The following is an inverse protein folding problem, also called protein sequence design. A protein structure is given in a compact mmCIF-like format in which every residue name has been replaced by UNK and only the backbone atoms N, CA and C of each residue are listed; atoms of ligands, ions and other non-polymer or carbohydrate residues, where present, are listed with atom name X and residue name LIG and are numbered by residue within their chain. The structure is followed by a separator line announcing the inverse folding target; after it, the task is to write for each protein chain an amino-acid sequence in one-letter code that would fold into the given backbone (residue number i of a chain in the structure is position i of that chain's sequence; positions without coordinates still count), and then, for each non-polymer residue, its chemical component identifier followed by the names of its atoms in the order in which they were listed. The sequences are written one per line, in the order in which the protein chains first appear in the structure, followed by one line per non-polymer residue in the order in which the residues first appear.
data_IF_872166139705
#
_entry.id   IF_872166139705
#
_cell.length_a   1.000
_cell.length_b   1.000
_cell.length_c   1.000
_cell.angle_alpha   90.00
_cell.angle_beta   90.00
_cell.angle_gamma   90.00
#
_symmetry.space_group_name_H-M   'P 1'
#
loop_
_entity.id
_entity.type
_entity.pdbx_description
1 polymer ?
#
# COMPACT_ATOMS: atom_id res chain seq x y z
N UNK A 1 -18.33 39.80 9.99
CA UNK A 1 -18.62 38.92 8.86
C UNK A 1 -17.37 37.72 8.69
N UNK A 2 -17.40 36.79 10.15
CA UNK A 2 -16.27 36.00 9.92
C UNK A 2 -17.17 34.64 9.64
N UNK A 3 -16.14 33.97 8.04
CA UNK A 3 -16.14 32.30 7.66
C UNK A 3 -15.67 31.44 8.41
N UNK A 4 -16.56 31.00 9.19
CA UNK A 4 -16.28 29.42 9.66
C UNK A 4 -15.52 28.74 8.40
N UNK A 5 -14.54 27.77 8.81
CA UNK A 5 -13.83 26.68 7.80
C UNK A 5 -14.67 25.91 7.68
N UNK A 6 -15.40 25.31 6.19
CA UNK A 6 -16.16 23.99 5.93
C UNK A 6 -15.86 23.24 6.67
N UNK A 7 -15.91 22.25 7.42
CA UNK A 7 -15.41 21.29 7.67
C UNK A 7 -15.67 20.25 7.05
N UNK A 8 -14.61 19.42 6.29
CA UNK A 8 -14.65 18.16 5.13
C UNK A 8 -15.02 17.26 6.40
N UNK A 9 -16.64 17.26 5.48
CA UNK A 9 -17.14 15.61 6.26
C UNK A 9 -16.22 14.53 6.10
N UNK A 10 -15.91 13.73 6.91
CA UNK A 10 -14.82 12.56 6.83
C UNK A 10 -15.58 11.47 5.91
N UNK A 11 -16.49 11.48 5.07
CA UNK A 11 -17.33 10.81 4.26
C UNK A 11 -17.16 10.79 3.02
N UNK A 12 -16.75 11.81 2.38
CA UNK A 12 -16.53 11.70 0.87
C UNK A 12 -14.82 11.47 0.72
N UNK A 13 -15.15 9.89 0.14
CA UNK A 13 -13.98 9.08 -0.93
C UNK A 13 -13.53 10.11 -2.12
N UNK A 14 -14.32 11.26 -2.66
CA UNK A 14 -14.39 11.69 -3.56
C UNK A 14 -14.80 10.89 -5.07
N UNK A 15 -14.61 11.35 -6.07
CA UNK A 15 -15.08 10.88 -7.59
C UNK A 15 -14.27 9.84 -7.69
N UNK A 16 -14.87 8.24 -8.50
CA UNK A 16 -14.22 7.49 -8.96
C UNK A 16 -13.57 7.55 -10.24
N UNK A 17 -11.85 7.55 -10.35
CA UNK A 17 -11.06 8.12 -11.53
C UNK A 17 -11.14 6.98 -12.17
N UNK A 18 -10.95 7.54 -13.34
CA UNK A 18 -11.20 6.18 -14.80
C UNK A 18 -9.32 6.07 -14.50
N UNK A 19 -8.91 4.77 -15.09
CA UNK A 19 -7.89 4.29 -15.04
C UNK A 19 -6.93 5.17 -15.66
N UNK A 20 -7.28 5.82 -17.25
CA UNK A 20 -6.58 6.89 -18.09
C UNK A 20 -5.87 7.82 -16.89
N UNK A 21 -6.94 8.25 -16.45
CA UNK A 21 -6.73 9.70 -15.41
C UNK A 21 -5.35 9.36 -14.52
N UNK A 22 -5.65 8.29 -13.51
CA UNK A 22 -4.28 7.54 -12.75
C UNK A 22 -3.19 7.82 -13.33
N UNK A 23 -3.23 6.69 -14.26
CA UNK A 23 -1.76 6.64 -15.47
C UNK A 23 -1.67 8.03 -15.33
N UNK A 24 -2.44 9.31 -15.68
CA UNK A 24 -1.83 10.57 -16.17
C UNK A 24 -0.80 11.25 -15.02
N UNK A 25 -2.01 11.07 -13.99
CA UNK A 25 -1.14 11.21 -11.99
C UNK A 25 0.04 10.38 -11.99
N UNK A 26 0.32 8.96 -12.28
CA UNK A 26 0.99 8.33 -11.89
C UNK A 26 2.27 9.16 -13.16
N UNK A 27 2.40 9.19 -14.21
CA UNK A 27 3.20 9.88 -14.71
C UNK A 27 3.49 11.32 -14.36
N UNK A 28 2.96 12.27 -13.62
CA UNK A 28 3.63 13.30 -12.85
C UNK A 28 4.57 13.07 -11.83
N UNK A 29 5.38 14.11 -11.69
CA UNK A 29 6.33 14.40 -10.84
C UNK A 29 7.89 13.47 -10.21
N UNK A 30 8.44 13.58 -9.47
CA UNK A 30 9.72 13.19 -9.44
C UNK A 30 10.05 11.19 -9.56
N UNK A 31 11.01 11.05 -10.74
CA UNK A 31 11.03 9.96 -11.00
C UNK A 31 12.48 8.94 -10.15
N UNK A 32 12.74 9.54 -9.29
CA UNK A 32 13.78 8.96 -8.20
C UNK A 32 13.03 8.47 -6.83
N UNK A 33 13.68 7.20 -6.32
CA UNK A 33 13.04 6.82 -5.27
C UNK A 33 14.61 6.06 -4.30
N UNK A 34 14.67 5.92 -3.34
CA UNK A 34 15.63 5.52 -2.69
C UNK A 34 15.05 3.66 -2.90
N UNK A 35 16.22 2.71 -2.25
CA UNK A 35 15.66 1.48 -1.83
C UNK A 35 14.17 0.55 -1.16
N UNK A 36 14.64 2.32 -0.32
CA UNK A 36 13.37 1.93 0.85
C UNK A 36 12.90 3.40 0.59
N UNK A 37 11.38 3.98 1.68
CA UNK A 37 10.75 5.05 1.60
C UNK A 37 9.85 4.69 2.40
N UNK A 38 9.98 5.72 3.82
CA UNK A 38 8.45 5.38 4.53
C UNK A 38 7.58 6.69 4.03
N UNK A 39 6.44 5.75 3.67
CA UNK A 39 5.48 6.17 2.92
C UNK A 39 4.26 6.94 3.46
N UNK A 40 4.26 6.18 4.52
CA UNK A 40 3.05 6.36 5.40
C UNK A 40 4.05 5.83 7.21
N UNK A 41 3.29 6.70 8.39
CA UNK A 41 3.95 6.51 9.55
C UNK A 41 3.75 4.99 9.72
N UNK A 42 5.29 4.48 10.33
CA UNK A 42 5.91 3.53 10.18
C UNK A 42 5.94 2.43 9.43
N UNK A 43 5.12 2.64 8.06
CA UNK A 43 4.73 1.90 7.07
C UNK A 43 5.87 2.10 5.69
N UNK A 44 6.77 1.35 5.57
CA UNK A 44 7.72 1.61 4.41
C UNK A 44 7.54 0.70 3.11
N UNK A 45 7.94 1.26 2.12
CA UNK A 45 7.37 0.78 0.46
C UNK A 45 9.28 0.14 0.24
N UNK A 46 9.32 -0.38 0.02
CA UNK A 46 10.75 -0.77 -1.50
C UNK A 46 11.21 -1.85 -2.01
N UNK A 47 12.28 -2.15 -2.43
CA UNK A 47 12.65 -2.72 -3.25
C UNK A 47 13.65 -4.43 -2.42
N UNK A 48 13.86 -5.08 -3.69
CA UNK A 48 14.44 -6.54 -3.10
C UNK A 48 15.67 -6.53 -2.64
N UNK A 49 16.32 -5.35 -3.01
CA UNK A 49 17.33 -4.93 -2.41
C UNK A 49 17.90 -5.18 -0.65
N UNK A 50 16.79 -4.28 -0.55
CA UNK A 50 17.00 -4.04 0.92
C UNK A 50 15.77 -5.56 1.74
N UNK A 51 15.08 -5.72 1.08
CA UNK A 51 14.23 -7.19 1.22
C UNK A 51 15.32 -7.99 2.23
N UNK A 52 16.52 -8.26 1.22
CA UNK A 52 17.67 -8.90 1.38
C UNK A 52 19.18 -8.57 1.87
N UNK A 53 18.65 -7.72 2.52
CA UNK A 53 20.06 -7.05 3.59
C UNK A 53 18.98 -6.44 5.01
N UNK A 54 19.64 -7.69 5.94
CA UNK A 54 18.70 -7.67 7.13
C UNK A 54 19.79 -6.64 8.32
N UNK A 55 20.44 -5.82 8.02
CA UNK A 55 21.63 -5.42 8.91
C UNK A 55 20.51 -4.26 8.73
N UNK A 56 20.29 -3.69 7.10
CA UNK A 56 19.33 -2.42 6.60
C UNK A 56 17.94 -2.62 7.47
N UNK A 57 17.47 -3.46 7.39
CA UNK A 57 16.11 -3.79 8.54
C UNK A 57 16.04 -3.77 9.50
N UNK A 58 17.17 -4.44 10.22
CA UNK A 58 16.80 -3.91 11.76
C UNK A 58 17.65 -2.58 12.16
N UNK A 59 18.41 -1.98 11.16
CA UNK A 59 18.59 -0.26 11.44
C UNK A 59 17.74 0.39 11.23
N UNK A 60 17.06 0.10 10.35
CA UNK A 60 14.95 0.48 10.39
C UNK A 60 14.46 0.48 11.31
N UNK A 61 14.65 -1.03 12.22
CA UNK A 61 13.84 -1.34 13.30
C UNK A 61 12.65 -1.89 12.45
N UNK A 62 13.04 -2.77 11.38
CA UNK A 62 11.58 -3.76 10.64
C UNK A 62 11.25 -4.44 11.37
N UNK A 63 10.04 -4.57 12.21
CA UNK A 63 9.56 -5.68 12.87
C UNK A 63 8.63 -6.76 12.09
N UNK A 64 7.76 -6.41 10.65
CA UNK A 64 7.29 -7.26 9.75
C UNK A 64 7.49 -6.76 8.30
N UNK A 65 7.49 -8.15 7.87
CA UNK A 65 7.93 -7.86 6.38
C UNK A 65 6.45 -8.67 5.02
N UNK A 66 6.42 -7.70 4.42
CA UNK A 66 5.23 -8.07 3.60
C UNK A 66 5.98 -8.24 1.94
N UNK A 67 6.36 -9.22 1.65
CA UNK A 67 6.30 -9.44 0.52
C UNK A 67 5.33 -10.08 -0.60
N UNK A 68 5.50 -8.93 -1.09
CA UNK A 68 4.40 -8.77 -2.36
C UNK A 68 5.01 -9.98 -3.99
N UNK A 69 6.29 -10.24 -3.04
CA UNK A 69 6.53 -11.14 -5.10
C UNK A 69 6.81 -12.48 -4.71
N UNK A 70 6.28 -13.05 -3.03
CA UNK A 70 6.44 -14.28 -2.94
C UNK A 70 6.75 -15.47 -3.69
N UNK A 71 7.89 -16.53 -3.91
CA UNK A 71 7.78 -17.53 -4.49
C UNK A 71 8.22 -17.05 -5.94
N UNK A 72 8.51 -15.62 -6.25
CA UNK A 72 9.57 -15.48 -6.92
C UNK A 72 11.20 -15.64 -7.37
N UNK A 73 11.41 -16.24 -8.23
CA UNK A 73 13.06 -16.82 -8.00
C UNK A 73 13.99 -15.45 -7.72
N UNK A 74 13.32 -14.35 -7.72
CA UNK A 74 14.38 -12.91 -7.53
C UNK A 74 13.96 -12.45 -5.93
N UNK A 75 12.59 -12.85 -5.35
CA UNK A 75 12.21 -12.16 -3.78
C UNK A 75 11.96 -13.77 -2.86
N UNK A 76 12.98 -14.22 -2.98
CA UNK A 76 13.31 -15.98 -2.37
C UNK A 76 12.90 -15.41 -0.48
N UNK A 77 13.22 -14.29 0.14
CA UNK A 77 12.98 -13.71 1.65
C UNK A 77 11.78 -15.06 1.88
N UNK A 78 12.02 -15.99 3.22
CA UNK A 78 10.78 -16.61 3.68
C UNK A 78 11.04 -16.29 5.20
N UNK A 79 10.32 -16.78 6.36
CA UNK A 79 10.12 -16.87 7.61
C UNK A 79 12.35 -17.26 8.36
N UNK A 80 13.12 -18.53 7.55
CA UNK A 80 14.08 -18.33 7.71
C UNK A 80 14.96 -17.50 7.57
N UNK A 81 15.26 -17.00 6.90
CA UNK A 81 15.62 -15.45 5.88
C UNK A 81 15.65 -14.37 7.23
N UNK A 82 14.21 -14.26 7.98
CA UNK A 82 14.46 -12.95 8.83
C UNK A 82 14.64 -13.50 10.22
N UNK A 83 14.68 -14.89 10.61
CA UNK A 83 14.37 -15.11 11.79
C UNK A 83 13.51 -15.06 12.91
N UNK A 84 13.83 -15.51 13.73
CA UNK A 84 12.56 -14.99 14.71
C UNK A 84 11.77 -13.88 15.53
N UNK A 85 12.95 -12.75 15.01
CA UNK A 85 12.86 -11.22 15.17
C UNK A 85 11.86 -10.17 14.32
N UNK A 86 11.61 -10.80 13.39
CA UNK A 86 11.17 -10.18 12.07
C UNK A 86 9.73 -10.64 11.77
N UNK A 87 8.66 -11.16 11.81
CA UNK A 87 7.08 -11.78 11.30
C UNK A 87 7.01 -11.29 9.95
N UNK A 88 6.61 -12.58 9.12
CA UNK A 88 6.89 -12.64 8.08
C UNK A 88 5.34 -13.13 7.07
N UNK A 89 4.99 -12.14 6.36
CA UNK A 89 3.78 -12.22 4.87
C UNK A 89 3.64 -12.36 3.87
N UNK A 90 3.66 -13.84 2.87
CA UNK A 90 4.11 -13.70 1.83
C UNK A 90 2.61 -13.66 0.88
N UNK A 91 3.16 -12.39 -0.09
CA UNK A 91 1.95 -12.73 -1.05
C UNK A 91 2.48 -12.85 -2.61
N UNK A 92 2.44 -14.05 -3.01
CA UNK A 92 2.38 -14.64 -4.50
C UNK A 92 1.86 -14.82 -5.25
N UNK A 93 2.72 -12.90 -5.96
CA UNK A 93 2.14 -12.39 -6.86
C UNK A 93 2.86 -12.01 -8.11
N UNK A 94 2.60 -12.03 -9.06
CA UNK A 94 3.59 -11.84 -10.63
C UNK A 94 2.77 -10.75 -10.86
N UNK A 95 4.04 -9.50 -11.60
CA UNK A 95 3.71 -8.19 -11.76
C UNK A 95 3.26 -8.09 -13.17
N UNK A 96 1.85 -8.73 -13.85
CA UNK A 96 1.38 -8.98 -14.79
C UNK A 96 -0.35 -8.71 -14.36
N UNK A 97 -0.56 -7.41 -15.61
CA UNK A 97 -1.71 -7.34 -15.43
C UNK A 97 -3.10 -7.87 -15.99
N UNK A 98 -2.56 -8.89 -16.25
CA UNK A 98 -3.41 -10.10 -16.25
C UNK A 98 -3.45 -11.22 -14.74
N UNK A 99 -2.75 -11.05 -13.42
CA UNK A 99 -2.35 -11.24 -12.53
C UNK A 99 -3.98 -10.94 -11.52
N UNK A 100 -4.35 -11.40 -10.95
CA UNK A 100 -5.43 -10.93 -9.94
C UNK A 100 -5.21 -10.84 -8.40
N UNK A 101 -4.70 -9.71 -8.05
CA UNK A 101 -3.55 -9.37 -6.78
C UNK A 101 -5.50 -8.98 -5.98
N UNK A 102 -6.86 -8.50 -6.35
CA UNK A 102 -7.78 -8.31 -5.37
C UNK A 102 -8.09 -9.31 -4.21
N UNK A 103 -7.87 -10.43 -4.56
CA UNK A 103 -7.80 -11.64 -3.34
C UNK A 103 -7.44 -11.47 -2.18
N UNK A 104 -5.94 -10.65 -2.30
CA UNK A 104 -4.95 -10.32 -1.85
C UNK A 104 -5.45 -9.09 -0.77
N UNK A 105 -6.04 -7.96 -0.66
CA UNK A 105 -6.16 -6.47 -0.65
C UNK A 105 -6.56 -6.73 0.41
N UNK A 106 -7.42 -7.17 1.22
CA UNK A 106 -8.10 -7.37 2.58
C UNK A 106 -7.08 -8.34 3.45
N UNK A 107 -6.44 -9.20 3.10
CA UNK A 107 -5.73 -10.33 4.04
C UNK A 107 -4.03 -9.16 4.27
N UNK A 108 -3.87 -8.66 3.02
CA UNK A 108 -2.69 -7.84 3.43
C UNK A 108 -3.16 -6.77 3.99
N UNK A 109 -3.91 -5.93 3.69
CA UNK A 109 -4.20 -4.51 4.65
C UNK A 109 -4.31 -5.02 6.27
N UNK A 110 -4.71 -6.03 6.48
CA UNK A 110 -5.19 -6.12 7.99
C UNK A 110 -4.19 -6.94 8.28
N UNK A 111 -3.01 -7.36 7.91
CA UNK A 111 -1.72 -8.10 8.45
C UNK A 111 -0.60 -6.49 8.81
N UNK A 112 -1.05 -5.70 7.81
CA UNK A 112 -0.59 -4.16 7.84
C UNK A 112 -0.85 -3.24 9.04
N UNK A 113 -2.33 -3.05 9.39
CA UNK A 113 -3.17 -2.93 10.09
C UNK A 113 -3.14 -3.33 11.62
N UNK A 114 -2.71 -4.89 11.80
CA UNK A 114 -2.41 -5.42 12.92
C UNK A 114 -1.37 -5.31 13.22
N UNK A 115 -0.37 -5.40 12.45
CA UNK A 115 0.99 -5.42 13.17
C UNK A 115 1.63 -3.92 13.28
N UNK A 116 0.92 -2.54 12.73
CA UNK A 116 1.15 -1.20 12.84
C UNK A 116 0.46 -0.91 13.80
N UNK A 117 -1.04 -1.47 15.00
CA UNK A 117 -1.49 -1.46 16.08
C UNK A 117 -0.27 -1.92 17.29
N UNK A 118 0.25 -2.53 17.00
CA UNK A 118 1.54 -2.79 18.13
C UNK A 118 2.62 -1.73 18.31
N UNK A 119 2.84 -1.79 19.51
CA UNK A 119 3.70 -0.09 19.98
C UNK A 119 4.98 -0.48 19.23
N UNK A 120 5.79 0.55 18.75
CA UNK A 120 7.27 0.27 18.16
C UNK A 120 7.16 -0.71 17.10
N UNK A 121 6.18 -0.98 16.00
CA UNK A 121 6.35 -1.84 15.09
C UNK A 121 6.61 -1.05 13.85
N UNK A 122 7.25 -1.47 13.21
CA UNK A 122 7.46 -0.81 11.67
C UNK A 122 7.78 -1.79 10.53
N UNK A 123 6.42 -1.57 9.57
CA UNK A 123 5.97 -2.62 8.75
C UNK A 123 7.00 -2.06 6.80
N UNK A 124 7.36 -3.19 6.64
CA UNK A 124 8.40 -3.35 5.13
C UNK A 124 7.50 -4.07 4.15
N UNK A 125 6.81 -3.21 3.34
CA UNK A 125 5.83 -4.05 2.13
C UNK A 125 6.89 -4.10 0.72
N UNK A 126 7.72 -4.99 0.53
CA UNK A 126 8.29 -5.09 -1.04
C UNK A 126 8.24 -5.81 -2.19
N UNK A 127 8.48 -5.61 -3.16
CA UNK A 127 8.37 -6.60 -4.07
C UNK A 127 9.88 -6.82 -4.90
N UNK A 128 9.74 -6.90 -6.24
CA UNK A 128 11.10 -7.36 -6.91
C UNK A 128 11.72 -5.42 -6.71
N UNK A 129 11.10 -4.52 -7.59
CA UNK A 129 11.40 -3.35 -7.34
C UNK A 129 11.02 -2.23 -6.54
N UNK A 130 9.70 -2.47 -6.17
CA UNK A 130 9.22 -1.56 -5.21
C UNK A 130 8.15 -0.71 -5.63
N UNK A 131 7.62 -1.04 -6.99
CA UNK A 131 6.87 0.46 -7.48
C UNK A 131 5.26 0.00 -8.15
N UNK A 132 5.30 -1.13 -8.04
CA UNK A 132 3.61 -2.27 -8.85
C UNK A 132 3.22 -2.60 -7.84
N UNK A 133 3.28 -4.02 -7.67
CA UNK A 133 2.68 -5.47 -7.15
C UNK A 133 2.84 -4.34 -5.40
N UNK A 134 4.02 -4.66 -4.55
CA UNK A 134 3.98 -3.77 -3.75
C UNK A 134 3.32 -2.31 -3.32
N UNK A 135 3.49 -1.67 -4.15
CA UNK A 135 2.82 -0.11 -3.83
C UNK A 135 1.15 -0.18 -4.01
N UNK A 136 0.41 -1.24 -5.03
CA UNK A 136 -0.53 -1.71 -4.69
C UNK A 136 -1.60 -2.28 -3.55
N UNK A 137 -0.33 -2.76 -3.13
CA UNK A 137 -0.60 -3.37 -1.24
C UNK A 137 -0.93 -2.58 -0.78
N UNK A 138 0.17 -1.49 -0.87
CA UNK A 138 0.25 -0.37 0.15
C UNK A 138 -1.04 0.52 0.09
N UNK A 139 -1.68 0.43 -1.34
CA UNK A 139 -2.49 2.03 -1.56
C UNK A 139 -4.04 1.08 -1.40
N UNK A 140 -4.15 -0.43 -1.34
CA UNK A 140 -5.30 -1.13 -0.88
C UNK A 140 -5.45 -1.21 1.13
N UNK A 141 -4.36 -1.26 1.25
CA UNK A 141 -4.11 -0.60 2.83
C UNK A 141 -4.58 0.58 3.12
N UNK A 142 -4.31 1.51 2.70
CA UNK A 142 -4.91 2.87 2.80
C UNK A 142 -6.16 3.07 2.47
N UNK A 143 -6.49 2.74 1.65
CA UNK A 143 -8.15 2.65 1.32
C UNK A 143 -8.64 1.80 2.33
N UNK A 144 -8.75 0.76 2.83
CA UNK A 144 -9.61 -0.62 3.48
C UNK A 144 -9.46 0.22 4.67
N UNK A 145 -8.04 0.45 5.29
CA UNK A 145 -7.75 0.85 6.80
C UNK A 145 -7.76 2.79 6.92
N UNK A 146 -7.02 3.26 6.51
CA UNK A 146 -7.20 4.29 6.62
C UNK A 146 -8.15 5.24 5.69
N UNK A 147 -9.39 4.62 5.10
CA UNK A 147 -10.51 5.15 3.98
C UNK A 147 -10.33 6.38 3.67
N UNK A 148 -8.99 6.10 2.95
CA UNK A 148 -8.91 7.28 1.51
C UNK A 148 -9.32 6.54 0.29
N UNK A 149 -10.17 7.49 -0.03
CA UNK A 149 -10.07 7.23 -2.09
C UNK A 149 -8.64 6.97 -2.68
N UNK A 150 -8.98 6.08 -3.88
CA UNK A 150 -7.91 6.20 -4.61
C UNK A 150 -6.89 7.07 -5.11
N UNK A 151 -7.25 7.99 -5.45
CA UNK A 151 -6.87 9.00 -5.90
C UNK A 151 -5.66 9.49 -4.67
N UNK A 152 -6.31 9.91 -3.25
CA UNK A 152 -5.75 10.00 -2.36
C UNK A 152 -4.51 9.62 -1.92
N UNK A 153 -4.46 8.12 -1.61
CA UNK A 153 -4.03 7.23 -1.49
C UNK A 153 -2.16 6.92 -2.47
N UNK A 154 -2.94 7.47 -3.59
CA UNK A 154 -1.93 7.46 -5.00
C UNK A 154 -0.90 8.48 -4.57
N UNK A 155 -1.77 10.13 -4.34
CA UNK A 155 -1.37 10.95 -4.34
C UNK A 155 -0.08 11.18 -2.55
N UNK A 156 -0.76 10.71 -1.50
CA UNK A 156 0.25 9.99 -0.43
C UNK A 156 1.52 9.32 -0.73
N UNK A 157 1.08 8.10 -1.28
CA UNK A 157 2.09 7.70 -1.38
C UNK A 157 3.77 7.94 -2.56
N UNK A 158 2.84 9.11 -3.31
CA UNK A 158 3.83 9.70 -4.29
C UNK A 158 4.69 10.36 -4.10
N UNK A 159 4.17 11.29 -2.71
CA UNK A 159 4.85 12.24 -2.11
C UNK A 159 6.52 11.69 -1.30
N UNK A 160 6.44 10.39 -0.74
CA UNK A 160 7.58 10.05 -1.09
C UNK A 160 7.99 8.94 -1.58
N UNK A 161 7.59 8.00 -2.22
CA UNK A 161 8.19 7.87 -3.59
C UNK A 161 7.67 7.14 -4.88
N UNK A 162 8.52 7.01 -6.03
CA UNK A 162 7.74 6.90 -6.93
C UNK A 162 7.52 5.38 -7.00
N UNK A 163 6.20 5.10 -7.68
CA UNK A 163 5.08 4.27 -7.43
C UNK A 163 4.52 4.24 -8.78
N UNK A 164 3.90 3.12 -9.97
CA UNK A 164 3.24 2.83 -10.93
C UNK A 164 3.09 1.11 -11.14
N UNK A 165 1.94 1.11 -10.63
CA UNK A 165 1.02 0.24 -10.20
C UNK A 165 0.70 -0.33 -11.92
N UNK A 166 1.10 -1.56 -12.22
CA UNK A 166 0.73 -2.08 -13.76
C UNK A 166 -1.29 -1.66 -14.12
N UNK A 167 -1.71 -1.58 -15.25
CA UNK A 167 -2.81 -1.01 -15.62
C UNK A 167 -3.83 -2.36 -14.96
N UNK A 168 -3.63 -3.57 -14.93
CA UNK A 168 -4.49 -4.59 -14.35
C UNK A 168 -4.73 -4.37 -12.45
N UNK A 169 -3.80 -3.76 -11.96
CA UNK A 169 -3.57 -3.53 -10.81
C UNK A 169 -4.74 -2.24 -10.26
N UNK A 170 -4.20 -1.20 -11.11
CA UNK A 170 -5.10 -0.06 -11.06
C UNK A 170 -6.81 -0.12 -11.46
N UNK A 171 -6.49 -1.34 -12.46
CA UNK A 171 -8.52 -1.36 -12.31
C UNK A 171 -8.96 -2.06 -11.50
N UNK A 172 -7.58 -3.30 -10.65
CA UNK A 172 -8.59 -3.86 -9.01
C UNK A 172 -8.54 -2.41 -7.89
N UNK A 173 -7.58 -1.77 -8.07
CA UNK A 173 -7.64 -1.04 -7.07
C UNK A 173 -8.85 -0.15 -7.27
N UNK A 174 -9.60 0.22 -8.28
CA UNK A 174 -10.39 0.92 -8.95
C UNK A 174 -11.83 0.20 -8.32
N UNK A 175 -11.81 -0.85 -8.69
CA UNK A 175 -13.11 -1.78 -8.52
C UNK A 175 -13.40 -2.03 -6.69
N UNK A 176 -12.45 -1.82 -6.01
CA UNK A 176 -12.09 -2.01 -4.57
C UNK A 176 -12.42 -0.53 -3.97
N UNK A 177 -12.14 0.84 -4.86
CA UNK A 177 -12.41 2.15 -4.23
C UNK A 177 -14.02 2.12 -4.47
N UNK A 178 -14.75 2.10 -5.75
CA UNK A 178 -16.06 1.66 -6.03
C UNK A 178 -16.91 0.48 -4.89
N UNK A 179 -16.27 -0.36 -4.73
CA UNK A 179 -16.57 -1.21 -3.32
C UNK A 179 -16.60 -0.74 -2.19
N UNK A 180 -15.84 0.17 -1.82
CA UNK A 180 -15.51 1.03 -0.59
C UNK A 180 -16.65 1.96 0.02
N UNK A 181 -16.76 2.66 -1.53
CA UNK A 181 -17.34 3.85 -1.73
C UNK A 181 -19.11 3.64 -1.26
N UNK A 182 -19.76 2.04 -2.19
CA UNK A 182 -21.01 1.49 -1.96
C UNK A 182 -20.82 1.14 -0.61
N UNK A 183 -20.26 0.40 0.13
CA UNK A 183 -20.39 0.32 0.88
C UNK A 183 -20.49 1.36 2.71
N UNK A 184 -19.51 2.73 2.24
CA UNK A 184 -19.86 3.16 2.83
C UNK A 184 -21.37 3.85 2.76
N UNK A 185 -21.36 4.15 1.96
CA UNK A 185 -23.35 4.75 1.40
C UNK A 185 -24.33 3.83 2.19
N UNK A 186 -23.98 2.43 2.47
CA UNK A 186 -25.37 1.24 2.59
C UNK A 186 -24.69 1.36 4.55
N UNK A 187 -23.66 2.26 5.02
CA UNK A 187 -23.60 1.83 6.46
C UNK A 187 -24.62 3.01 7.25
N UNK A 188 -25.42 2.12 8.00
CA UNK A 188 -26.10 3.48 9.13
C UNK A 188 -25.25 4.64 9.44
N UNK A 189 -25.88 5.93 9.29
CA UNK A 189 -24.84 6.95 10.29
C UNK A 189 -23.86 6.43 11.67
N UNK A 190 -23.23 6.62 12.17
CA UNK A 190 -22.83 5.91 13.17
C UNK A 190 -23.12 7.43 14.54
N UNK A 191 -23.99 6.72 15.17
CA UNK A 191 -24.76 7.60 16.18
C UNK A 191 -23.53 8.05 17.01
N UNK A 192 -22.66 9.58 16.66
CA UNK A 192 -22.65 10.42 17.96
C UNK A 192 -22.51 10.21 18.82
#
# INVERSE_FOLDING_TARGET
MSTEPVKKTLQDRGPVWSVKELVTVLYGGKRFGNHVDEVWPNLFLGDMSVANDRYSLWKLGISHVVNAAHGSPHCQGCRDFYGSSVDYYGVPADDSPTFDLSPYFFPSADYIKKALDGAGARVFVHCAVGVSRSAAVVLAYLMIHQRLGLLEAILKVKEHRWIFPNRGFLKQLRALDVELQEATLRAPPQQR
#
